data_IF_671940783823
#
_entry.id   IF_671940783823
#
_cell.length_a   1.000
_cell.length_b   1.000
_cell.length_c   1.000
_cell.angle_alpha   90.00
_cell.angle_beta   90.00
_cell.angle_gamma   90.00
#
_symmetry.space_group_name_H-M   'P 1'
#
loop_
_entity.id
_entity.type
_entity.pdbx_description
1 polymer ?
#
# COMPACT_ATOMS: atom_id res chain seq x y z
N UNK A 1 -8.54 -14.58 -14.32
CA UNK A 1 -9.00 -13.22 -13.33
C UNK A 1 -7.85 -13.34 -12.16
N UNK A 2 -7.20 -11.72 -11.74
CA UNK A 2 -6.24 -11.59 -11.18
C UNK A 2 -6.50 -12.00 -9.33
N UNK A 3 -5.90 -11.92 -8.71
CA UNK A 3 -5.84 -12.92 -7.55
C UNK A 3 -6.64 -11.11 -6.48
N UNK A 4 -6.45 -9.67 -6.75
CA UNK A 4 -6.90 -8.92 -6.18
C UNK A 4 -7.86 -7.56 -7.05
N UNK A 5 -9.37 -7.95 -7.02
CA UNK A 5 -9.31 -7.01 -7.55
C UNK A 5 -9.61 -5.60 -7.33
N UNK A 6 -9.50 -5.22 -6.13
CA UNK A 6 -8.87 -3.70 -5.30
C UNK A 6 -8.26 -3.32 -6.88
N UNK A 7 -7.25 -3.64 -7.41
CA UNK A 7 -6.49 -3.27 -8.29
C UNK A 7 -7.49 -2.58 -9.73
N UNK A 8 -8.46 -2.61 -10.09
CA UNK A 8 -9.08 -3.03 -10.99
C UNK A 8 -10.43 -2.87 -10.92
N UNK A 9 -10.80 -1.47 -10.12
CA UNK A 9 -12.25 -0.69 -10.06
C UNK A 9 -12.21 -0.10 -11.53
N UNK A 10 -13.83 -0.93 -11.89
CA UNK A 10 -14.10 -0.27 -13.65
C UNK A 10 -14.67 0.95 -13.62
N UNK A 11 -14.91 1.76 -12.15
CA UNK A 11 -15.73 3.13 -12.33
C UNK A 11 -14.77 4.24 -11.69
N UNK A 12 -15.54 5.36 -11.93
CA UNK A 12 -14.54 6.33 -11.46
C UNK A 12 -15.44 6.09 -9.98
N UNK A 13 -16.71 5.98 -9.67
CA UNK A 13 -17.67 5.79 -8.47
C UNK A 13 -17.09 5.19 -7.09
N UNK A 14 -16.53 3.94 -8.01
CA UNK A 14 -15.71 3.01 -6.97
C UNK A 14 -14.42 3.33 -6.82
N UNK A 15 -13.79 4.17 -7.55
CA UNK A 15 -12.47 4.25 -7.38
C UNK A 15 -12.45 5.64 -6.16
N UNK A 16 -13.39 6.68 -6.40
CA UNK A 16 -13.43 7.87 -5.62
C UNK A 16 -14.02 7.43 -4.21
N UNK A 17 -15.12 6.16 -3.93
CA UNK A 17 -15.17 5.35 -2.57
C UNK A 17 -13.70 4.96 -2.39
N UNK A 18 -13.18 3.80 -2.50
CA UNK A 18 -12.18 3.36 -2.05
C UNK A 18 -10.63 3.87 -2.15
N UNK A 19 -10.46 4.61 -2.95
CA UNK A 19 -9.28 4.76 -2.99
C UNK A 19 -8.68 6.31 -2.19
N UNK A 20 -7.97 5.95 -0.98
CA UNK A 20 -7.06 7.61 -0.51
C UNK A 20 -6.06 7.42 -0.51
N UNK A 21 -5.52 9.02 -0.62
CA UNK A 21 -4.18 9.51 -0.60
C UNK A 21 -4.16 9.39 0.76
N UNK A 22 -2.65 9.27 1.09
CA UNK A 22 -1.89 8.78 2.18
C UNK A 22 -1.28 10.49 2.20
N UNK A 23 -1.88 11.26 3.60
CA UNK A 23 -1.81 13.16 3.78
C UNK A 23 0.25 12.46 4.32
N UNK A 24 0.66 13.71 4.00
CA UNK A 24 1.78 14.50 4.43
C UNK A 24 2.93 13.85 3.85
N UNK A 25 3.06 12.88 2.78
CA UNK A 25 4.00 12.49 1.62
C UNK A 25 5.14 13.06 1.37
N UNK A 26 6.37 13.19 1.73
CA UNK A 26 7.40 13.51 1.40
C UNK A 26 7.60 14.20 -0.20
N UNK A 27 7.98 14.53 -0.76
CA UNK A 27 7.95 14.91 -2.45
C UNK A 27 8.48 13.80 -3.21
N UNK A 28 8.25 13.18 -3.99
CA UNK A 28 8.65 11.99 -5.23
C UNK A 28 8.46 10.98 -4.39
N UNK A 29 7.27 10.73 -3.50
CA UNK A 29 6.91 10.13 -3.07
C UNK A 29 5.72 9.48 -3.49
N UNK A 30 4.61 8.39 -3.06
CA UNK A 30 3.24 8.56 -3.95
C UNK A 30 3.00 7.24 -2.78
N UNK A 31 1.76 7.72 -2.04
CA UNK A 31 1.38 6.01 -0.97
C UNK A 31 -0.18 6.58 -0.86
N UNK A 32 -1.18 5.15 -1.03
CA UNK A 32 -2.48 5.45 -0.88
C UNK A 32 -2.56 4.14 -0.28
N UNK A 33 -4.53 3.91 -0.18
CA UNK A 33 -4.64 2.79 0.87
C UNK A 33 -5.81 2.91 -0.31
N UNK A 34 -6.44 1.17 -0.66
CA UNK A 34 -7.59 0.51 -1.05
C UNK A 34 -8.30 -0.08 0.04
N UNK A 35 -9.78 0.68 0.18
CA UNK A 35 -10.21 0.61 1.67
C UNK A 35 -11.70 -0.20 1.41
N UNK A 36 -11.96 -0.24 2.29
CA UNK A 36 -13.24 -1.34 2.04
C UNK A 36 -13.94 -2.57 1.55
N UNK A 37 -12.66 -3.76 1.31
CA UNK A 37 -12.90 -4.33 0.27
C UNK A 37 -13.24 -3.99 -1.24
N UNK A 38 -12.02 -3.11 -1.36
CA UNK A 38 -12.44 -2.83 -2.90
C UNK A 38 -12.46 -3.36 -3.85
N UNK A 39 -13.69 -3.37 -4.42
CA UNK A 39 -14.53 -4.20 -5.72
C UNK A 39 -14.41 -6.27 -5.30
N UNK A 40 -15.05 -6.26 -3.88
CA UNK A 40 -14.84 -7.43 -3.44
C UNK A 40 -13.43 -7.79 -2.93
N UNK A 41 -12.15 -7.44 -3.09
CA UNK A 41 -11.32 -8.27 -2.52
C UNK A 41 -11.17 -8.88 -1.08
N UNK A 42 -10.47 -9.62 -1.47
CA UNK A 42 -10.11 -10.75 -0.30
C UNK A 42 -9.59 -9.88 1.16
N UNK A 43 -8.88 -8.77 0.87
CA UNK A 43 -8.26 -7.71 2.10
C UNK A 43 -9.25 -7.13 2.37
N UNK A 44 -9.42 -6.62 3.67
CA UNK A 44 -10.16 -5.19 3.78
C UNK A 44 -9.34 -4.13 3.41
N UNK A 45 -8.29 -4.35 3.66
CA UNK A 45 -6.93 -3.04 3.06
C UNK A 45 -5.71 -3.03 2.61
N UNK A 46 -5.59 -2.46 1.67
CA UNK A 46 -4.20 -2.25 0.94
C UNK A 46 -3.55 -1.16 1.07
N UNK A 47 -2.66 -1.21 1.72
CA UNK A 47 -1.61 0.22 1.58
C UNK A 47 -0.66 0.56 0.65
N UNK A 48 -0.28 0.95 -0.32
CA UNK A 48 0.93 0.83 -1.43
C UNK A 48 1.21 2.22 -1.34
N UNK A 49 2.54 2.07 -1.16
CA UNK A 49 3.69 2.80 -0.65
C UNK A 49 4.90 2.79 -2.31
N UNK A 50 5.18 3.88 -2.98
CA UNK A 50 6.18 4.17 -4.04
C UNK A 50 7.04 5.13 -3.24
N UNK A 51 8.40 5.21 -3.19
CA UNK A 51 9.35 5.56 -3.28
C UNK A 51 10.16 5.88 -4.42
N UNK A 52 10.34 7.30 -4.99
CA UNK A 52 10.82 7.56 -6.52
C UNK A 52 12.37 8.14 -6.14
N UNK A 53 12.40 8.63 -4.89
CA UNK A 53 13.94 8.66 -4.06
C UNK A 53 14.62 7.86 -4.29
N UNK A 54 16.42 8.21 -4.54
CA UNK A 54 17.39 7.26 -5.01
C UNK A 54 17.75 6.72 -3.48
N UNK A 55 17.06 7.27 -2.14
CA UNK A 55 17.76 7.20 -0.62
C UNK A 55 16.08 6.15 -0.27
N UNK A 56 16.33 6.30 0.92
CA UNK A 56 15.25 5.63 1.83
C UNK A 56 14.80 6.72 2.40
N UNK A 57 13.01 6.31 2.43
CA UNK A 57 12.31 7.73 2.90
C UNK A 57 11.55 6.94 3.68
N UNK A 58 11.10 7.27 4.87
CA UNK A 58 9.64 7.43 5.68
C UNK A 58 8.65 7.95 5.12
N UNK A 59 7.93 7.04 5.12
CA UNK A 59 6.41 7.34 4.68
C UNK A 59 5.48 7.22 5.29
N UNK A 60 4.33 8.06 6.07
CA UNK A 60 3.07 8.27 6.85
C UNK A 60 2.68 6.89 6.35
N UNK A 61 2.21 5.81 7.34
CA UNK A 61 1.12 4.89 6.98
C UNK A 61 0.81 5.04 8.43
N UNK A 62 -0.56 4.65 8.36
CA UNK A 62 -1.66 4.42 9.49
C UNK A 62 -0.98 3.62 10.72
N UNK A 63 -0.72 4.02 12.14
CA UNK A 63 -0.63 3.07 13.47
C UNK A 63 -1.72 1.61 13.09
N UNK A 64 -0.67 0.50 13.14
CA UNK A 64 -1.68 -0.91 13.01
C UNK A 64 -0.24 -1.67 12.56
N UNK A 65 -1.02 -3.16 12.50
CA UNK A 65 -0.57 -4.15 12.57
C UNK A 65 -0.47 -4.63 10.78
N UNK A 66 0.18 -4.85 10.10
CA UNK A 66 0.00 -4.69 8.52
C UNK A 66 1.09 -6.61 8.24
N UNK A 67 0.63 -7.43 7.19
CA UNK A 67 1.51 -8.00 6.86
C UNK A 67 2.46 -7.47 5.21
N UNK A 68 3.44 -7.29 4.80
CA UNK A 68 4.16 -7.19 3.52
C UNK A 68 3.92 -7.96 2.89
N UNK A 69 3.47 -8.17 1.43
CA UNK A 69 3.07 -8.88 0.56
C UNK A 69 4.04 -8.47 -0.95
N UNK A 70 4.36 -6.97 -0.82
CA UNK A 70 5.23 -6.54 -1.65
C UNK A 70 5.98 -5.63 -0.69
N UNK A 71 7.82 -6.16 -1.15
CA UNK A 71 9.01 -5.27 -0.97
C UNK A 71 9.87 -5.11 -1.86
N UNK A 72 10.31 -4.42 -2.59
CA UNK A 72 11.56 -3.83 -3.52
C UNK A 72 10.93 -4.68 -4.48
N UNK A 73 11.74 -5.63 -5.18
CA UNK A 73 11.55 -6.75 -6.12
C UNK A 73 10.68 -8.26 -5.60
N UNK A 74 10.67 -8.12 -4.18
CA UNK A 74 9.95 -9.35 -3.45
C UNK A 74 9.21 -9.30 -3.56
N UNK A 75 8.00 -10.09 -3.64
CA UNK A 75 6.22 -10.33 -3.91
C UNK A 75 5.97 -11.87 -3.22
N UNK A 76 5.17 -11.67 -2.39
CA UNK A 76 4.55 -12.89 -1.66
C UNK A 76 3.14 -12.67 -1.43
N UNK A 77 2.09 -13.25 -1.63
CA UNK A 77 0.67 -13.49 -1.32
C UNK A 77 0.45 -13.70 0.11
N UNK A 78 1.09 -15.00 0.43
CA UNK A 78 1.01 -15.18 1.89
C UNK A 78 1.75 -14.22 2.65
N UNK A 79 2.33 -13.27 2.46
CA UNK A 79 3.40 -12.62 2.93
C UNK A 79 4.77 -12.93 3.23
N UNK A 80 5.45 -11.58 3.24
CA UNK A 80 7.05 -11.23 3.32
C UNK A 80 6.97 -11.23 4.83
N UNK A 81 6.10 -10.91 5.53
CA UNK A 81 6.70 -10.88 7.24
C UNK A 81 5.58 -9.31 7.27
N UNK A 82 5.41 -9.62 9.14
CA UNK A 82 4.41 -8.46 9.74
C UNK A 82 5.58 -7.20 9.49
N UNK A 83 4.68 -6.04 9.83
CA UNK A 83 5.34 -4.89 9.78
C UNK A 83 3.94 -3.65 10.65
N UNK A 84 4.56 -3.40 11.51
CA UNK A 84 4.14 -2.52 13.08
C UNK A 84 4.52 -1.09 12.19
N UNK A 85 3.54 -0.75 11.82
CA UNK A 85 3.59 1.28 11.77
C UNK A 85 2.69 1.72 13.13
N UNK A 86 4.20 2.82 13.61
CA UNK A 86 3.78 3.53 14.86
C UNK A 86 3.16 5.01 14.25
N UNK A 87 3.58 5.43 13.13
CA UNK A 87 2.75 6.71 12.51
C UNK A 87 3.49 6.55 10.87
N UNK A 88 4.67 6.03 10.90
CA UNK A 88 5.75 5.94 9.52
C UNK A 88 6.15 4.22 9.43
N UNK A 89 6.57 3.95 8.27
CA UNK A 89 7.44 2.92 7.67
C UNK A 89 8.71 3.59 6.74
N UNK A 90 9.97 2.33 6.56
CA UNK A 90 10.98 2.74 5.87
C UNK A 90 10.46 2.31 4.59
N UNK A 91 10.93 2.93 3.05
CA UNK A 91 10.70 2.27 2.14
C UNK A 91 12.06 2.46 1.37
N UNK A 92 12.55 1.48 0.83
CA UNK A 92 14.21 1.66 0.18
C UNK A 92 13.97 2.79 -1.00
N UNK A 93 14.70 3.08 -1.16
CA UNK A 93 15.18 4.11 -2.28
C UNK A 93 14.64 3.28 -4.07
N UNK A 94 14.43 4.18 -5.00
CA UNK A 94 13.36 3.49 -6.31
C UNK A 94 12.83 2.03 -5.45
N UNK A 95 12.00 2.26 -4.84
CA UNK A 95 11.46 0.35 -4.72
C UNK A 95 9.89 1.44 -4.55
N UNK A 96 9.26 -0.12 -4.31
CA UNK A 96 7.29 -0.12 -3.65
C UNK A 96 7.43 -1.02 -2.28
N UNK A 97 6.64 -0.38 -1.70
CA UNK A 97 6.15 -1.33 -0.45
C UNK A 97 4.29 -1.63 -0.39
N UNK A 98 3.96 -2.67 -0.28
CA UNK A 98 2.73 -3.14 -0.09
C UNK A 98 2.30 -3.81 0.88
N UNK A 99 1.63 -2.96 1.76
CA UNK A 99 1.40 -4.01 3.23
C UNK A 99 -0.46 -3.89 3.18
N UNK A 100 -0.92 -5.22 3.52
CA UNK A 100 -2.16 -5.39 3.69
C UNK A 100 -2.76 -5.95 5.12
N UNK A 101 -3.81 -5.90 5.24
CA UNK A 101 -4.84 -5.59 6.70
C UNK A 101 -6.11 -6.62 6.85
#
# INVERSE_FOLDING_TARGET
MGAHPAFRLPTQELIAQHLKFLPGLPPSTIGYQLIDHAGGDFWPTITVLFNGTGQVAALPVPAGKYNAVLRGLKINQHGLGPVVSSGTVEVAGSSALVLVQ
#
